data_IF_688846603235
#
_entry.id   IF_688846603235
#
_cell.length_a   1.000
_cell.length_b   1.000
_cell.length_c   1.000
_cell.angle_alpha   90.00
_cell.angle_beta   90.00
_cell.angle_gamma   90.00
#
_symmetry.space_group_name_H-M   'P 1'
#
loop_
_entity.id
_entity.type
_entity.pdbx_description
1 polymer ?
#
# COMPACT_ATOMS: atom_id res chain seq x y z
N UNK A 1 -26.80 -11.72 1.47
CA UNK A 1 -25.39 -12.70 1.81
C UNK A 1 -24.48 -11.33 1.53
N UNK A 2 -24.42 -10.87 3.44
CA UNK A 2 -23.31 -9.68 3.63
C UNK A 2 -22.01 -10.18 2.17
N UNK A 3 -22.23 -9.54 1.70
CA UNK A 3 -20.66 -8.94 0.76
C UNK A 3 -19.85 -8.82 1.87
N UNK A 4 -18.88 -10.12 2.29
CA UNK A 4 -17.50 -9.51 2.95
C UNK A 4 -16.79 -9.23 1.82
N UNK A 5 -16.48 -7.75 1.75
CA UNK A 5 -15.73 -6.81 1.46
C UNK A 5 -13.80 -7.20 1.44
N UNK A 6 -13.98 -8.42 0.55
CA UNK A 6 -12.58 -9.36 0.47
C UNK A 6 -11.63 -7.62 0.10
N UNK A 7 -10.93 -7.45 0.50
CA UNK A 7 -10.51 -5.96 0.18
C UNK A 7 -9.42 -7.14 -1.31
N UNK A 8 -9.56 -7.32 -2.37
CA UNK A 8 -8.95 -7.88 -3.54
C UNK A 8 -8.25 -7.12 -4.36
N UNK A 9 -8.24 -5.55 -3.62
CA UNK A 9 -7.93 -4.59 -4.19
C UNK A 9 -6.75 -3.66 -3.48
N UNK A 10 -5.90 -4.56 -2.42
CA UNK A 10 -4.65 -4.32 -2.38
C UNK A 10 -3.26 -4.83 -3.17
N UNK A 11 -2.71 -3.53 -3.34
CA UNK A 11 -1.79 -3.43 -4.32
C UNK A 11 -0.09 -3.71 -3.57
N UNK A 12 0.90 -3.87 -4.65
CA UNK A 12 1.96 -3.70 -4.24
C UNK A 12 2.62 -2.28 -4.21
N UNK A 13 3.13 -1.68 -2.93
CA UNK A 13 3.86 -0.20 -3.47
C UNK A 13 5.13 -0.45 -2.88
N UNK A 14 6.13 0.30 -3.42
CA UNK A 14 7.57 0.17 -3.03
C UNK A 14 7.88 1.97 -2.69
N UNK A 15 8.60 1.70 -1.68
CA UNK A 15 8.72 3.33 -1.04
C UNK A 15 10.21 3.87 -1.81
N UNK A 16 10.09 4.92 -2.09
CA UNK A 16 11.15 5.58 -3.44
C UNK A 16 12.24 5.55 -1.89
N UNK A 17 12.01 6.21 -0.69
CA UNK A 17 13.35 6.43 0.01
C UNK A 17 14.28 4.81 0.88
N UNK A 18 13.32 4.18 0.83
CA UNK A 18 14.11 2.72 1.03
C UNK A 18 13.83 1.97 0.41
N UNK A 19 13.29 1.49 -0.57
CA UNK A 19 13.08 0.47 -1.32
C UNK A 19 11.88 -0.41 -0.92
N UNK A 20 11.62 -0.31 0.00
CA UNK A 20 10.73 -1.50 0.87
C UNK A 20 9.72 -1.82 -0.15
N UNK A 21 9.20 -2.83 -0.37
CA UNK A 21 7.96 -3.05 -0.65
C UNK A 21 6.84 -3.68 -0.03
N UNK A 22 5.70 -3.33 -0.18
CA UNK A 22 4.93 -3.86 0.85
C UNK A 22 3.47 -3.43 -0.20
N UNK A 23 2.21 -4.39 0.63
CA UNK A 23 0.69 -4.24 0.33
C UNK A 23 0.38 -3.24 1.03
N UNK A 24 -0.75 -2.79 0.27
CA UNK A 24 -2.01 -1.30 1.00
C UNK A 24 -3.08 -1.32 -0.16
N UNK A 25 -3.65 -0.48 0.39
CA UNK A 25 -4.94 -0.20 -0.53
C UNK A 25 -4.96 0.89 -1.35
N UNK A 26 -4.78 1.24 -2.66
CA UNK A 26 -4.69 2.28 -3.28
C UNK A 26 -5.53 3.50 -3.23
N UNK A 27 -6.76 3.01 -2.34
CA UNK A 27 -7.54 4.00 -2.22
C UNK A 27 -7.62 5.23 -1.01
N UNK A 28 -6.23 4.16 -0.56
CA UNK A 28 -6.05 4.80 0.97
C UNK A 28 -4.41 5.90 0.84
N UNK A 29 -4.36 6.87 1.54
CA UNK A 29 -3.07 7.49 2.04
C UNK A 29 -1.92 6.10 2.06
N UNK A 30 -1.47 5.82 1.52
CA UNK A 30 -0.14 4.62 1.46
C UNK A 30 0.99 5.59 2.23
N UNK A 31 1.09 5.28 3.31
CA UNK A 31 3.03 5.30 4.16
C UNK A 31 3.83 4.51 4.16
N UNK A 32 5.07 4.54 3.91
CA UNK A 32 5.78 3.50 4.42
C UNK A 32 6.11 2.87 5.82
N UNK A 33 5.83 1.75 6.02
CA UNK A 33 5.63 1.18 7.53
C UNK A 33 7.45 1.44 8.05
N UNK A 34 8.22 1.38 6.94
CA UNK A 34 9.63 1.22 7.64
C UNK A 34 10.25 2.90 7.60
N UNK A 35 10.01 3.71 7.09
CA UNK A 35 10.91 5.06 7.32
C UNK A 35 9.35 6.29 7.47
N UNK A 36 7.83 6.05 7.32
CA UNK A 36 7.24 6.66 7.47
C UNK A 36 7.06 8.32 6.07
N UNK A 37 7.70 7.44 5.10
CA UNK A 37 7.60 8.15 3.75
C UNK A 37 6.38 7.99 3.08
N UNK A 38 5.17 9.10 2.53
CA UNK A 38 4.61 9.53 1.47
C UNK A 38 4.76 9.18 0.41
N UNK A 39 5.96 8.97 -0.19
CA UNK A 39 6.79 8.62 -1.14
C UNK A 39 6.62 7.59 -1.45
N UNK A 40 5.99 7.12 -1.89
CA UNK A 40 5.35 5.50 -2.64
C UNK A 40 5.14 5.28 -3.72
N UNK A 41 5.87 4.66 -4.50
CA UNK A 41 5.13 4.76 -6.32
C UNK A 41 4.18 3.09 -5.82
N UNK A 42 3.49 2.87 -6.66
CA UNK A 42 2.95 1.67 -6.97
C UNK A 42 4.01 0.53 -8.06
N UNK A 43 3.96 -0.74 -7.99
CA UNK A 43 4.53 -1.34 -9.10
C UNK A 43 3.43 -2.34 -9.53
#
# INVERSE_FOLDING_TARGET
MAGDEINQNMVYFKCVKCEYVFQADPMVLVKCPMCGSEDVVRT
#
